data_IF_765448717328
#
_entry.id   IF_765448717328
#
_cell.length_a   1.000
_cell.length_b   1.000
_cell.length_c   1.000
_cell.angle_alpha   90.00
_cell.angle_beta   90.00
_cell.angle_gamma   90.00
#
_symmetry.space_group_name_H-M   'P 1'
#
loop_
_entity.id
_entity.type
_entity.pdbx_description
1 polymer ?
#
# COMPACT_ATOMS: atom_id res chain seq x y z
N UNK A 1 -58.69 13.70 -11.11
CA UNK A 1 -58.50 13.85 -8.72
C UNK A 1 -58.70 12.03 -8.63
N UNK A 2 -59.82 11.28 -9.32
CA UNK A 2 -59.65 9.73 -9.09
C UNK A 2 -58.03 9.35 -8.81
N UNK A 3 -57.16 9.27 -9.98
CA UNK A 3 -56.11 9.15 -10.13
C UNK A 3 -55.04 8.93 -8.61
N UNK A 4 -55.03 10.33 -7.70
CA UNK A 4 -54.28 10.77 -6.83
C UNK A 4 -55.08 10.32 -5.41
N UNK A 5 -56.43 9.93 -5.62
CA UNK A 5 -57.00 8.94 -4.59
C UNK A 5 -57.15 7.54 -4.65
N UNK A 6 -57.01 7.39 -5.91
CA UNK A 6 -56.71 5.40 -5.70
C UNK A 6 -55.07 5.20 -5.27
N UNK A 7 -54.07 6.15 -5.14
CA UNK A 7 -52.39 6.09 -5.41
C UNK A 7 -52.89 6.37 -4.11
N UNK A 8 -53.58 6.78 -3.16
CA UNK A 8 -54.11 7.17 -1.41
C UNK A 8 -54.63 5.95 -0.51
N UNK A 9 -55.30 4.86 -1.46
CA UNK A 9 -56.21 4.22 -0.90
C UNK A 9 -55.53 2.39 -1.24
N UNK A 10 -54.88 2.34 -2.47
CA UNK A 10 -54.47 1.23 -2.89
C UNK A 10 -52.89 0.48 -2.70
N UNK A 11 -52.73 -0.20 -2.77
CA UNK A 11 -51.34 -0.62 -2.48
C UNK A 11 -50.23 -0.58 -3.55
N UNK A 12 -49.22 0.52 -3.29
CA UNK A 12 -48.10 0.42 -4.37
C UNK A 12 -48.01 -0.47 -4.72
N UNK A 13 -48.07 -1.25 -5.93
CA UNK A 13 -47.26 -2.37 -6.50
C UNK A 13 -45.30 -2.26 -6.85
N UNK A 14 -44.71 -1.78 -6.10
CA UNK A 14 -43.80 -1.18 -6.68
C UNK A 14 -42.85 -2.50 -6.93
N UNK A 15 -42.54 -3.38 -6.41
CA UNK A 15 -41.79 -4.75 -6.80
C UNK A 15 -41.98 -5.08 -7.94
N UNK A 16 -43.43 -5.42 -7.88
CA UNK A 16 -44.24 -5.94 -9.19
C UNK A 16 -44.02 -5.21 -10.62
N UNK A 17 -43.96 -4.08 -10.27
CA UNK A 17 -43.66 -3.34 -11.46
C UNK A 17 -42.56 -3.22 -11.84
N UNK A 18 -41.48 -3.47 -10.94
CA UNK A 18 -39.80 -3.65 -11.54
C UNK A 18 -39.57 -4.44 -11.75
N UNK A 19 -39.98 -5.64 -11.47
CA UNK A 19 -40.37 -7.19 -12.04
C UNK A 19 -40.44 -7.39 -13.04
N UNK A 20 -41.44 -6.76 -13.49
CA UNK A 20 -42.51 -6.52 -14.93
C UNK A 20 -41.35 -5.88 -15.93
N UNK A 21 -40.59 -4.15 -15.50
CA UNK A 21 -39.98 -4.12 -16.25
C UNK A 21 -38.63 -4.90 -16.22
N UNK A 22 -37.51 -5.75 -15.86
CA UNK A 22 -36.85 -6.61 -15.69
C UNK A 22 -37.48 -7.73 -16.66
N UNK A 23 -38.37 -8.34 -16.34
CA UNK A 23 -38.83 -9.50 -17.20
C UNK A 23 -38.70 -8.98 -18.82
N UNK A 24 -39.18 -7.28 -19.02
CA UNK A 24 -38.90 -6.88 -20.44
C UNK A 24 -38.06 -6.46 -20.78
N UNK A 25 -36.90 -6.80 -20.42
CA UNK A 25 -35.60 -6.42 -20.77
C UNK A 25 -34.72 -5.28 -20.48
N UNK A 26 -35.68 -4.57 -19.52
CA UNK A 26 -35.11 -3.23 -18.89
C UNK A 26 -34.01 -3.36 -18.06
N UNK A 27 -32.42 -3.00 -17.87
CA UNK A 27 -31.51 -3.25 -17.01
C UNK A 27 -30.75 -2.20 -16.51
N UNK A 28 -31.25 -0.70 -16.75
CA UNK A 28 -30.61 0.16 -16.21
C UNK A 28 -31.87 1.09 -15.71
N UNK A 29 -32.04 1.38 -13.96
CA UNK A 29 -32.89 2.28 -13.60
C UNK A 29 -32.45 3.17 -12.91
N UNK A 30 -32.66 4.42 -13.19
CA UNK A 30 -32.21 5.87 -12.89
C UNK A 30 -33.45 6.70 -11.86
N UNK A 31 -32.73 6.80 -10.49
CA UNK A 31 -33.65 7.52 -9.45
C UNK A 31 -33.72 8.61 -9.51
N UNK A 32 -34.53 9.50 -10.00
CA UNK A 32 -34.84 10.88 -10.40
C UNK A 32 -34.93 11.67 -9.22
N UNK A 33 -34.38 11.95 -7.45
CA UNK A 33 -34.92 12.70 -6.71
C UNK A 33 -33.46 13.50 -5.99
N UNK A 34 -33.35 14.60 -5.30
CA UNK A 34 -32.81 15.27 -4.69
C UNK A 34 -31.72 13.95 -3.19
N UNK A 35 -32.39 12.73 -2.93
CA UNK A 35 -31.93 11.99 -2.20
C UNK A 35 -32.31 10.90 -2.51
N UNK A 36 -31.74 9.82 -2.72
CA UNK A 36 -31.99 8.07 -3.50
C UNK A 36 -32.18 7.15 -2.32
N UNK A 37 -33.88 6.79 -2.44
CA UNK A 37 -34.40 5.75 -1.51
C UNK A 37 -34.82 4.42 -1.60
N UNK A 38 -35.03 4.70 -3.32
CA UNK A 38 -35.74 3.54 -4.13
C UNK A 38 -34.81 2.40 -4.42
N UNK A 39 -33.48 2.83 -5.01
CA UNK A 39 -32.09 2.26 -5.03
C UNK A 39 -32.02 0.59 -4.43
N UNK A 40 -31.72 0.27 -3.50
CA UNK A 40 -31.95 -0.35 -2.78
C UNK A 40 -32.81 -1.96 -2.83
N UNK A 41 -34.14 -1.16 -2.91
CA UNK A 41 -35.70 -2.13 -3.10
C UNK A 41 -35.40 -2.22 -4.80
N UNK A 42 -34.40 -1.36 -5.86
CA UNK A 42 -34.98 -1.71 -7.32
C UNK A 42 -33.83 -3.22 -7.12
N UNK A 43 -32.82 -3.10 -7.00
CA UNK A 43 -31.24 -3.92 -6.67
C UNK A 43 -32.00 -5.13 -6.03
N UNK A 44 -32.87 -4.94 -5.47
CA UNK A 44 -33.21 -6.40 -4.78
C UNK A 44 -34.54 -6.92 -5.07
N UNK A 45 -35.23 -6.22 -5.67
CA UNK A 45 -36.27 -6.91 -6.54
C UNK A 45 -35.62 -7.43 -7.55
N UNK A 46 -34.41 -7.78 -8.25
CA UNK A 46 -33.62 -7.64 -9.95
C UNK A 46 -32.09 -8.61 -9.29
N UNK A 47 -32.28 -8.97 -8.21
CA UNK A 47 -31.11 -9.39 -7.70
C UNK A 47 -29.99 -10.44 -8.46
N UNK A 48 -31.17 -11.16 -9.28
CA UNK A 48 -30.87 -11.98 -10.36
C UNK A 48 -30.58 -11.92 -11.50
N UNK A 49 -30.96 -10.89 -12.31
CA UNK A 49 -30.64 -9.86 -13.15
C UNK A 49 -29.41 -9.11 -13.07
N UNK A 50 -28.61 -8.63 -12.33
CA UNK A 50 -27.54 -8.03 -11.50
C UNK A 50 -27.92 -6.16 -12.70
N UNK A 51 -29.06 -5.38 -12.40
CA UNK A 51 -29.55 -4.23 -12.95
C UNK A 51 -28.73 -3.48 -12.44
N UNK A 52 -28.40 -2.49 -13.43
CA UNK A 52 -27.69 -0.86 -13.14
C UNK A 52 -28.70 0.11 -12.21
N UNK A 53 -28.17 0.06 -11.22
CA UNK A 53 -29.18 1.22 -10.35
C UNK A 53 -28.45 2.53 -9.97
N UNK A 54 -28.96 3.57 -10.36
CA UNK A 54 -28.20 4.67 -9.93
C UNK A 54 -29.36 6.02 -9.14
N UNK A 55 -28.82 6.69 -8.78
CA UNK A 55 -29.57 8.04 -8.00
C UNK A 55 -29.09 9.31 -9.26
N UNK A 56 -29.25 10.44 -8.64
CA UNK A 56 -28.82 11.82 -9.51
C UNK A 56 -28.61 12.08 -8.90
N UNK A 57 -28.90 12.30 -7.82
CA UNK A 57 -28.05 13.58 -6.74
C UNK A 57 -28.25 13.03 -5.22
N UNK A 58 -27.75 13.82 -4.80
CA UNK A 58 -27.64 13.35 -3.00
C UNK A 58 -27.93 14.64 -1.86
N UNK A 59 -28.57 14.17 -0.96
CA UNK A 59 -28.77 15.18 -0.02
C UNK A 59 -27.00 15.64 0.77
N UNK A 60 -27.37 17.09 0.69
CA UNK A 60 -26.26 17.83 0.84
C UNK A 60 -25.05 17.59 0.05
N UNK A 61 -24.96 17.00 -1.06
CA UNK A 61 -24.10 16.78 -2.37
C UNK A 61 -24.85 17.01 -3.76
N UNK A 62 -25.29 18.39 -3.67
CA UNK A 62 -26.44 18.49 -4.71
C UNK A 62 -25.09 19.38 -6.08
N UNK A 63 -25.77 19.22 -6.87
CA UNK A 63 -25.06 19.87 -8.46
C UNK A 63 -24.79 18.70 -8.86
N UNK A 64 -23.43 19.47 -10.66
CA UNK A 64 -23.45 19.09 -11.64
C UNK A 64 -22.29 17.76 -11.46
N UNK A 65 -21.50 17.81 -10.14
CA UNK A 65 -20.39 17.42 -9.92
C UNK A 65 -20.65 15.84 -9.39
N UNK A 66 -21.79 16.03 -8.38
CA UNK A 66 -22.78 14.66 -8.38
C UNK A 66 -23.59 14.37 -9.29
N UNK A 67 -23.76 15.03 -10.09
CA UNK A 67 -24.61 14.16 -11.44
C UNK A 67 -23.85 13.77 -12.38
N UNK A 68 -22.68 13.93 -12.67
CA UNK A 68 -21.43 13.66 -13.32
C UNK A 68 -20.86 12.20 -12.52
N UNK A 69 -20.66 12.28 -11.33
CA UNK A 69 -20.51 11.12 -10.64
C UNK A 69 -21.68 10.17 -10.93
N UNK A 70 -22.90 10.07 -10.41
CA UNK A 70 -24.02 9.42 -10.79
C UNK A 70 -23.67 8.55 -12.24
N UNK A 71 -23.70 9.62 -13.26
CA UNK A 71 -23.39 9.18 -14.90
C UNK A 71 -22.01 8.15 -14.87
N UNK A 72 -20.70 8.63 -14.21
CA UNK A 72 -19.97 7.50 -14.18
C UNK A 72 -20.33 6.35 -13.53
N UNK A 73 -21.16 6.29 -11.99
CA UNK A 73 -21.45 4.97 -11.44
C UNK A 73 -21.75 4.43 -12.75
N UNK A 74 -23.11 4.74 -13.49
CA UNK A 74 -23.58 4.26 -14.62
C UNK A 74 -22.91 3.71 -15.49
N UNK A 75 -22.21 4.55 -15.81
CA UNK A 75 -20.76 3.82 -17.12
C UNK A 75 -20.39 2.70 -16.30
N UNK A 76 -19.53 2.74 -15.28
CA UNK A 76 -18.59 1.89 -15.04
C UNK A 76 -19.44 0.62 -14.62
N UNK A 77 -20.63 0.45 -14.11
CA UNK A 77 -21.85 -0.45 -14.29
C UNK A 77 -22.12 -0.87 -15.90
N UNK A 78 -21.68 -0.63 -16.70
CA UNK A 78 -21.66 -1.10 -17.88
C UNK A 78 -22.80 -0.14 -18.87
N UNK A 79 -23.25 0.63 -18.26
CA UNK A 79 -24.49 1.56 -18.76
C UNK A 79 -23.88 2.70 -19.81
N UNK A 80 -23.99 2.55 -21.31
CA UNK A 80 -23.88 3.35 -22.70
C UNK A 80 -23.98 5.18 -22.07
N UNK A 81 -22.76 5.92 -21.66
CA UNK A 81 -22.77 7.26 -21.35
C UNK A 81 -21.65 7.84 -22.24
N UNK A 82 -22.79 8.93 -23.54
CA UNK A 82 -21.72 9.92 -24.59
C UNK A 82 -20.95 10.86 -23.52
N UNK A 83 -19.71 10.25 -22.93
CA UNK A 83 -18.95 11.22 -22.45
C UNK A 83 -18.68 12.39 -23.36
N UNK A 84 -18.23 11.87 -24.60
CA UNK A 84 -17.42 13.30 -25.58
C UNK A 84 -19.05 14.56 -25.61
N UNK A 85 -20.25 14.10 -25.55
CA UNK A 85 -21.28 14.97 -25.44
C UNK A 85 -21.56 16.07 -24.32
N UNK A 86 -21.04 15.15 -22.79
CA UNK A 86 -20.79 16.04 -21.80
C UNK A 86 -19.93 16.32 -21.14
N UNK A 87 -18.42 16.01 -21.59
CA UNK A 87 -17.37 17.08 -21.16
C UNK A 87 -16.71 17.52 -22.60
N UNK A 88 -17.15 18.82 -22.46
CA UNK A 88 -17.08 19.36 -23.83
C UNK A 88 -15.35 19.35 -24.69
N UNK A 89 -15.05 19.73 -23.42
CA UNK A 89 -12.98 19.53 -23.86
C UNK A 89 -12.37 19.12 -22.17
N UNK A 90 -12.29 17.98 -21.77
CA UNK A 90 -11.47 17.54 -20.42
C UNK A 90 -9.91 16.98 -20.89
N UNK A 91 -8.98 17.72 -20.30
CA UNK A 91 -7.29 17.05 -20.05
C UNK A 91 -7.18 15.56 -20.48
N UNK A 92 -7.27 14.90 -21.05
CA UNK A 92 -6.97 13.76 -20.87
C UNK A 92 -5.49 13.22 -20.47
N UNK A 93 -5.33 12.38 -19.00
CA UNK A 93 -4.12 12.28 -18.28
C UNK A 93 -3.72 10.93 -18.63
N UNK A 94 -2.91 10.50 -19.16
CA UNK A 94 -2.16 9.49 -18.90
C UNK A 94 -3.34 8.81 -17.92
N UNK A 95 -3.59 7.69 -17.78
CA UNK A 95 -3.74 6.85 -16.59
C UNK A 95 -2.22 6.47 -15.99
N UNK A 96 -1.88 6.81 -14.72
CA UNK A 96 -0.45 5.94 -14.96
C UNK A 96 -0.25 4.47 -14.95
N UNK A 97 0.61 4.23 -15.76
CA UNK A 97 0.62 3.00 -16.20
C UNK A 97 0.55 1.96 -15.91
N UNK A 98 -0.21 0.79 -15.78
CA UNK A 98 -1.16 0.23 -14.69
C UNK A 98 -0.19 -0.98 -15.09
N UNK A 99 0.76 -1.53 -14.64
CA UNK A 99 1.28 -3.01 -15.63
C UNK A 99 0.44 -3.63 -15.64
N UNK A 100 -1.26 -3.87 -15.65
CA UNK A 100 -1.90 -4.56 -15.98
C UNK A 100 -2.76 -4.09 -16.85
N UNK A 101 -2.48 -2.90 -18.18
CA UNK A 101 -3.32 -2.97 -19.39
C UNK A 101 -3.35 -4.12 -19.91
N UNK A 102 -4.71 -4.03 -20.00
CA UNK A 102 -5.80 -5.27 -20.36
C UNK A 102 -5.73 -6.88 -21.40
N UNK A 103 -4.44 -6.75 -21.30
CA UNK A 103 -3.94 -8.77 -21.43
C UNK A 103 -4.09 -9.49 -20.28
N UNK A 104 -5.34 -10.13 -19.85
CA UNK A 104 -5.30 -11.21 -19.12
C UNK A 104 -3.74 -11.76 -19.14
N UNK A 105 -2.91 -11.03 -18.16
CA UNK A 105 -1.74 -11.98 -17.35
C UNK A 105 -1.75 -12.75 -16.35
N UNK A 106 -2.86 -13.78 -16.12
CA UNK A 106 -2.84 -14.77 -15.59
C UNK A 106 -2.07 -15.88 -15.71
N UNK A 107 -1.26 -16.16 -15.14
CA UNK A 107 -0.71 -17.64 -15.26
C UNK A 107 -1.04 -18.50 -15.45
N UNK A 108 -1.45 -19.19 -16.67
CA UNK A 108 -2.25 -20.43 -17.31
C UNK A 108 -1.67 -21.00 -15.92
N UNK A 109 -2.68 -21.76 -14.96
CA UNK A 109 -1.94 -22.89 -14.06
C UNK A 109 -1.53 -24.08 -14.57
N UNK A 110 -0.52 -24.36 -14.33
CA UNK A 110 -0.43 -25.56 -15.53
C UNK A 110 -0.98 -26.63 -15.08
N UNK A 111 -2.10 -27.25 -16.19
CA UNK A 111 -2.46 -28.13 -15.99
C UNK A 111 -1.94 -29.58 -15.51
N UNK A 112 -0.84 -29.53 -14.48
CA UNK A 112 -0.71 -30.22 -14.04
C UNK A 112 -1.33 -31.15 -13.12
N UNK A 113 -1.67 -32.30 -12.94
CA UNK A 113 -2.96 -32.88 -12.38
C UNK A 113 -2.41 -32.94 -10.92
N UNK A 114 -3.90 -32.23 -10.06
CA UNK A 114 -4.13 -31.48 -8.77
C UNK A 114 -3.65 -33.14 -7.94
N UNK A 115 -2.05 -32.79 -7.92
CA UNK A 115 -1.62 -33.65 -6.27
C UNK A 115 -1.91 -32.86 -5.33
N UNK A 116 -2.10 -33.12 -4.39
CA UNK A 116 -3.46 -32.66 -2.69
C UNK A 116 -2.04 -31.21 -2.88
N UNK A 117 -3.07 -30.32 -3.16
CA UNK A 117 -1.87 -28.87 -2.65
C UNK A 117 -1.84 -28.87 -1.65
N UNK A 118 -0.63 -29.12 -0.64
CA UNK A 118 -0.53 -28.87 0.61
C UNK A 118 -0.65 -27.54 1.24
N UNK A 119 -1.21 -27.31 2.39
CA UNK A 119 -0.75 -25.80 3.08
C UNK A 119 0.83 -25.12 3.15
N UNK A 120 1.28 -26.60 3.45
CA UNK A 120 3.04 -26.58 3.52
C UNK A 120 3.42 -25.82 1.48
N UNK A 121 2.87 -26.34 0.72
CA UNK A 121 3.33 -25.40 -0.20
C UNK A 121 2.81 -23.46 -0.47
N UNK A 122 2.29 -23.19 0.31
CA UNK A 122 1.94 -21.80 0.51
C UNK A 122 2.91 -21.33 1.63
N UNK A 123 3.45 -21.59 2.41
CA UNK A 123 3.83 -21.06 3.46
C UNK A 123 5.87 -20.79 3.18
N UNK A 124 5.28 -19.09 3.29
CA UNK A 124 6.81 -18.59 3.06
C UNK A 124 7.42 -18.24 4.70
N UNK A 125 8.39 -17.45 4.65
CA UNK A 125 9.60 -16.34 5.49
C UNK A 125 10.26 -15.63 4.79
N UNK A 126 9.98 -14.16 5.72
CA UNK A 126 11.30 -13.75 5.23
C UNK A 126 12.70 -14.01 6.33
N UNK A 127 13.69 -14.14 5.56
CA UNK A 127 15.34 -14.46 5.95
C UNK A 127 16.10 -13.32 5.47
N UNK A 128 17.13 -13.29 6.66
CA UNK A 128 18.36 -12.27 5.86
C UNK A 128 19.59 -13.00 5.98
N UNK A 129 19.91 -12.83 4.44
CA UNK A 129 21.19 -13.87 4.21
C UNK A 129 23.13 -13.02 4.08
N UNK A 130 23.94 -13.43 5.23
CA UNK A 130 25.01 -12.24 4.94
C UNK A 130 25.25 -12.37 3.02
N UNK A 131 25.65 -11.07 3.15
CA UNK A 131 26.50 -10.61 1.98
C UNK A 131 27.84 -11.43 1.90
N UNK A 132 27.84 -11.49 0.72
CA UNK A 132 29.63 -11.21 0.60
C UNK A 132 30.01 -10.40 -0.42
N UNK A 133 31.09 -9.55 0.38
CA UNK A 133 31.12 -8.03 -0.09
C UNK A 133 33.11 -8.36 -0.55
N UNK A 134 33.78 -8.40 -0.98
CA UNK A 134 35.19 -8.00 -1.22
C UNK A 134 35.60 -6.71 -1.50
N UNK A 135 36.77 -5.90 -1.24
CA UNK A 135 37.40 -4.71 -1.79
C UNK A 135 37.27 -3.54 -1.08
N UNK A 136 37.54 -2.78 -0.99
CA UNK A 136 37.14 -1.23 -0.76
C UNK A 136 36.33 -0.74 -1.54
N UNK A 137 35.01 -0.09 -0.80
CA UNK A 137 33.82 0.64 -1.68
C UNK A 137 34.42 2.10 -2.15
N UNK A 138 34.02 2.47 -2.98
CA UNK A 138 34.26 3.51 -3.45
C UNK A 138 33.25 4.23 -4.42
N UNK A 139 32.76 5.74 -3.77
CA UNK A 139 31.79 6.34 -4.09
C UNK A 139 32.49 7.56 -4.67
N UNK A 140 31.52 8.38 -5.81
CA UNK A 140 31.88 9.56 -6.47
C UNK A 140 30.80 10.57 -6.40
N UNK A 141 31.31 11.42 -7.00
CA UNK A 141 30.28 12.78 -7.26
C UNK A 141 30.02 13.10 -6.16
N UNK A 142 28.53 14.21 -6.14
CA UNK A 142 28.08 14.94 -5.53
C UNK A 142 26.40 13.62 -4.82
N UNK A 143 27.15 13.57 -2.99
CA UNK A 143 25.60 13.21 -2.71
C UNK A 143 25.15 13.85 -1.85
N UNK A 144 23.45 13.78 -1.35
CA UNK A 144 22.40 14.65 -0.86
C UNK A 144 22.40 13.78 0.12
N UNK A 145 22.83 14.57 1.60
CA UNK A 145 22.93 13.84 2.92
C UNK A 145 21.09 14.75 3.58
N UNK A 146 20.01 13.65 3.65
CA UNK A 146 18.78 14.68 3.95
C UNK A 146 18.66 14.31 5.25
N UNK A 147 18.36 15.19 6.32
CA UNK A 147 17.30 15.24 7.37
C UNK A 147 18.88 15.10 8.40
N UNK A 148 18.50 15.74 9.85
CA UNK A 148 18.67 15.39 10.70
C UNK A 148 18.98 14.53 12.08
N UNK A 149 20.20 13.73 12.56
CA UNK A 149 20.30 13.03 13.38
C UNK A 149 21.71 13.12 14.17
N UNK A 150 21.53 12.73 15.09
CA UNK A 150 23.47 12.37 15.83
C UNK A 150 23.99 11.61 14.94
N UNK A 151 23.58 10.67 14.33
CA UNK A 151 24.56 9.55 13.24
C UNK A 151 24.89 10.49 12.08
N UNK A 152 24.24 12.01 11.68
CA UNK A 152 24.35 12.52 10.67
C UNK A 152 26.06 13.33 10.45
N UNK A 153 26.66 13.19 10.95
CA UNK A 153 28.16 13.83 11.18
C UNK A 153 29.11 12.11 10.78
N UNK A 154 29.10 11.22 11.32
CA UNK A 154 29.51 9.75 10.98
C UNK A 154 29.18 9.32 9.78
N UNK A 155 27.72 9.58 9.36
CA UNK A 155 27.26 8.82 8.56
C UNK A 155 27.99 9.58 6.79
N UNK A 156 27.94 11.07 7.05
CA UNK A 156 28.76 12.19 5.97
C UNK A 156 30.15 11.90 6.03
N UNK A 157 30.83 11.43 6.95
CA UNK A 157 32.32 11.13 7.13
C UNK A 157 32.53 9.94 6.13
N UNK A 158 31.97 9.17 6.53
CA UNK A 158 32.16 7.90 5.78
C UNK A 158 31.91 8.03 4.35
N UNK A 159 30.88 8.52 4.25
CA UNK A 159 30.68 9.04 2.60
C UNK A 159 31.75 9.70 2.20
N UNK A 160 32.08 10.48 2.55
CA UNK A 160 33.33 11.59 2.37
C UNK A 160 34.79 10.91 2.26
N UNK A 161 35.01 10.15 3.79
CA UNK A 161 36.01 9.19 3.21
C UNK A 161 36.19 7.95 2.68
N UNK A 162 35.06 7.55 1.82
CA UNK A 162 35.02 6.88 0.35
C UNK A 162 34.49 7.77 -0.88
N UNK A 163 34.94 8.72 -0.66
CA UNK A 163 35.26 9.82 -2.25
C UNK A 163 34.02 10.22 -2.60
N UNK A 164 32.54 10.56 -1.73
CA UNK A 164 31.73 11.35 -2.38
C UNK A 164 31.98 12.50 -1.81
N UNK A 165 31.22 13.61 -2.65
CA UNK A 165 31.21 14.81 -2.03
C UNK A 165 29.50 15.14 -0.97
N UNK A 166 29.82 15.37 -0.19
CA UNK A 166 28.45 15.43 0.42
C UNK A 166 28.22 16.68 1.26
N UNK A 167 26.96 16.65 0.31
CA UNK A 167 25.85 18.01 0.76
C UNK A 167 25.03 17.51 1.71
N UNK A 168 24.85 18.11 3.16
CA UNK A 168 23.99 18.62 3.91
C UNK A 168 22.84 19.15 3.83
N UNK A 169 21.62 18.80 4.16
CA UNK A 169 20.34 19.63 3.82
C UNK A 169 19.14 18.97 4.86
N UNK A 170 18.02 19.85 5.06
CA UNK A 170 16.71 19.22 5.40
C UNK A 170 16.15 19.45 4.32
N UNK A 171 14.59 18.47 4.39
CA UNK A 171 13.72 18.04 3.57
C UNK A 171 13.13 19.61 3.02
N UNK A 172 13.02 20.99 3.68
CA UNK A 172 12.54 22.32 3.71
C UNK A 172 13.50 22.79 2.35
N UNK A 173 15.38 22.50 2.52
CA UNK A 173 15.49 22.59 1.97
C UNK A 173 16.30 22.26 0.38
N UNK A 174 15.39 20.98 0.25
CA UNK A 174 15.75 19.86 -1.03
C UNK A 174 16.24 20.80 -2.39
N UNK A 175 15.07 21.50 -2.33
CA UNK A 175 14.66 21.59 -3.51
C UNK A 175 16.12 22.97 -4.02
N UNK A 176 16.44 23.94 -3.06
CA UNK A 176 17.67 24.81 -3.52
C UNK A 176 18.91 24.01 -3.29
N UNK A 177 18.91 22.57 -2.52
CA UNK A 177 20.48 21.94 -2.69
C UNK A 177 20.55 21.12 -3.67
N UNK A 178 19.47 20.75 -4.57
CA UNK A 178 19.36 20.06 -5.84
C UNK A 178 19.55 20.90 -6.68
N UNK A 179 19.02 22.46 -6.47
CA UNK A 179 19.09 23.71 -7.83
C UNK A 179 20.91 23.96 -7.77
N UNK A 180 21.32 23.60 -6.46
CA UNK A 180 22.87 24.11 -6.23
C UNK A 180 24.11 23.20 -6.93
N UNK A 181 23.38 21.63 -7.61
CA UNK A 181 24.05 20.99 -7.73
C UNK A 181 23.66 20.17 -9.16
N UNK A 182 24.09 20.18 -10.24
CA UNK A 182 23.77 20.09 -11.67
C UNK A 182 23.42 18.20 -11.73
N UNK A 183 24.29 17.41 -11.02
CA UNK A 183 24.48 16.19 -11.11
C UNK A 183 24.29 15.08 -9.93
N UNK A 184 23.25 14.87 -9.14
CA UNK A 184 23.71 13.88 -7.97
C UNK A 184 24.08 12.76 -8.41
N UNK A 185 24.85 12.30 -7.88
CA UNK A 185 25.40 10.61 -8.05
C UNK A 185 24.23 10.11 -6.86
N UNK A 186 23.77 10.34 -5.97
CA UNK A 186 22.69 9.72 -4.93
C UNK A 186 22.64 10.87 -3.75
N UNK A 187 21.33 10.28 -3.28
CA UNK A 187 20.50 10.71 -2.16
C UNK A 187 20.70 9.67 -0.61
N UNK A 188 20.82 10.11 0.39
CA UNK A 188 20.91 9.72 1.33
C UNK A 188 19.94 10.32 2.56
N UNK A 189 18.87 9.41 3.15
CA UNK A 189 17.62 9.98 3.59
C UNK A 189 18.04 9.64 5.03
N UNK A 190 18.22 10.23 6.28
CA UNK A 190 18.02 10.27 7.80
C UNK A 190 16.31 10.35 8.43
N UNK A 191 15.59 10.81 7.27
CA UNK A 191 13.97 11.35 7.83
C UNK A 191 13.53 10.01 8.75
N UNK A 192 13.41 8.62 8.33
CA UNK A 192 13.27 7.64 8.79
C UNK A 192 13.63 7.51 10.85
N UNK A 193 14.56 8.01 10.98
CA UNK A 193 14.42 8.14 12.16
C UNK A 193 13.61 9.17 13.07
N UNK A 194 13.10 10.19 12.57
CA UNK A 194 12.01 10.87 13.51
C UNK A 194 10.50 10.09 13.24
N UNK A 195 10.82 9.30 14.60
CA UNK A 195 9.07 8.94 15.01
C UNK A 195 8.16 9.33 15.82
N UNK A 196 9.02 10.83 15.80
CA UNK A 196 7.30 11.83 16.20
C UNK A 196 5.98 11.71 15.73
N UNK A 197 5.21 11.80 16.66
CA UNK A 197 4.13 12.28 15.75
C UNK A 197 3.83 13.55 14.88
N UNK A 198 3.09 13.20 14.02
CA UNK A 198 2.59 14.53 12.90
C UNK A 198 1.57 15.40 13.87
N UNK A 199 1.67 16.57 13.75
CA UNK A 199 1.05 18.18 14.47
C UNK A 199 -0.60 17.55 14.37
N UNK A 200 -0.95 17.41 12.85
CA UNK A 200 -2.35 17.53 12.46
C UNK A 200 -2.53 15.89 12.47
N UNK A 201 -1.78 14.96 12.24
CA UNK A 201 -2.70 13.90 12.60
C UNK A 201 -1.62 12.47 13.47
N UNK A 202 -1.77 12.87 14.48
CA UNK A 202 -0.83 12.73 15.91
C UNK A 202 -0.63 10.68 15.58
N UNK A 203 -1.64 9.67 14.94
CA UNK A 203 -1.15 8.54 14.69
C UNK A 203 -0.10 8.02 13.79
N UNK A 204 0.43 9.11 12.88
CA UNK A 204 1.32 9.23 11.78
C UNK A 204 2.94 9.23 12.29
N UNK A 205 3.73 8.66 11.91
CA UNK A 205 5.02 9.16 12.38
C UNK A 205 5.44 9.73 11.53
N UNK A 206 6.30 11.18 11.85
CA UNK A 206 6.89 12.24 10.79
C UNK A 206 7.24 11.60 9.76
N UNK A 207 8.57 10.75 10.41
CA UNK A 207 9.33 10.05 9.51
C UNK A 207 8.85 9.46 8.52
N UNK A 208 7.97 8.76 8.26
CA UNK A 208 7.14 8.66 7.10
C UNK A 208 7.07 9.20 6.07
N UNK A 209 5.97 10.52 7.11
CA UNK A 209 5.63 11.56 6.08
C UNK A 209 6.41 12.47 5.36
N UNK A 210 7.52 12.12 5.73
CA UNK A 210 8.92 13.40 5.17
C UNK A 210 9.74 12.59 4.89
N UNK A 211 9.43 10.91 4.39
CA UNK A 211 9.81 10.49 3.30
C UNK A 211 9.38 10.20 2.04
N UNK A 212 8.21 10.53 2.44
CA UNK A 212 7.08 10.45 0.92
C UNK A 212 7.22 11.70 0.43
N UNK A 213 7.26 12.46 1.39
CA UNK A 213 7.41 14.10 0.86
C UNK A 213 8.87 14.56 0.34
N UNK A 214 10.01 13.87 0.71
CA UNK A 214 11.37 13.83 -0.49
C UNK A 214 10.97 13.35 -1.62
N UNK A 215 10.43 11.90 -1.17
CA UNK A 215 9.93 11.32 -2.80
C UNK A 215 9.07 12.35 -4.03
N UNK A 216 8.14 12.78 -3.48
CA UNK A 216 7.62 13.30 -4.02
C UNK A 216 8.59 14.47 -4.45
N UNK A 217 9.03 15.92 -3.85
CA UNK A 217 9.87 16.71 -3.80
C UNK A 217 11.24 16.55 -5.20
N UNK A 218 12.07 15.32 -4.89
CA UNK A 218 12.56 14.63 -6.08
C UNK A 218 12.26 14.51 -7.09
N UNK A 219 10.82 13.95 -7.36
CA UNK A 219 10.33 13.64 -8.59
C UNK A 219 9.93 14.52 -9.50
N UNK A 220 9.54 16.03 -8.63
CA UNK A 220 8.88 17.25 -9.50
C UNK A 220 9.79 17.92 -10.13
N UNK A 221 11.40 17.70 -8.90
CA UNK A 221 13.17 18.25 -9.40
C UNK A 221 13.28 17.22 -10.53
N UNK A 222 12.66 16.31 -11.01
CA UNK A 222 13.52 15.45 -11.95
C UNK A 222 14.91 14.94 -11.61
N UNK A 223 15.04 14.50 -10.48
CA UNK A 223 16.58 13.47 -9.73
C UNK A 223 16.37 12.56 -10.22
N UNK A 224 17.31 11.75 -10.94
CA UNK A 224 17.53 10.60 -11.34
C UNK A 224 18.38 9.49 -10.60
N UNK A 225 18.80 10.49 -9.60
CA UNK A 225 19.87 9.84 -8.65
C UNK A 225 19.10 8.96 -7.74
N UNK A 226 19.99 7.83 -7.28
CA UNK A 226 19.03 6.68 -6.22
C UNK A 226 19.21 6.73 -5.09
N UNK A 227 17.72 7.18 -4.35
CA UNK A 227 17.21 7.82 -2.89
C UNK A 227 17.76 6.22 -2.04
N UNK A 228 18.37 6.31 -1.16
CA UNK A 228 18.67 5.41 -0.18
C UNK A 228 17.76 5.94 1.40
N UNK A 229 16.73 5.16 1.90
CA UNK A 229 16.40 5.33 3.14
C UNK A 229 16.99 4.54 3.80
N UNK A 230 17.13 5.05 5.43
CA UNK A 230 17.85 4.82 6.24
C UNK A 230 17.25 4.53 7.46
N UNK A 231 16.60 3.29 8.06
CA UNK A 231 16.56 3.03 9.11
C UNK A 231 17.02 2.73 10.51
N UNK A 232 17.07 2.53 11.48
CA UNK A 232 17.24 1.43 12.51
C UNK A 232 16.68 0.69 13.43
N UNK A 233 16.67 -0.24 13.97
CA UNK A 233 15.61 -0.90 14.64
C UNK A 233 14.88 -1.44 13.63
N UNK A 234 14.39 -1.46 12.53
CA UNK A 234 13.69 -1.39 11.78
C UNK A 234 13.48 -3.34 11.45
N UNK A 235 14.39 -3.59 11.69
CA UNK A 235 14.22 -4.81 11.13
C UNK A 235 15.00 -5.70 12.39
N UNK A 236 14.60 -7.54 12.11
CA UNK A 236 15.53 -8.00 12.59
C UNK A 236 16.26 -9.46 11.57
N UNK A 237 17.25 -9.26 12.00
CA UNK A 237 18.46 -10.27 11.05
C UNK A 237 17.97 -11.59 11.36
N UNK A 238 17.75 -12.00 12.87
CA UNK A 238 18.40 -13.25 13.20
C UNK A 238 17.14 -13.55 14.41
N UNK A 239 17.29 -14.70 14.88
CA UNK A 239 16.01 -15.11 15.81
C UNK A 239 16.38 -14.51 17.30
N UNK A 240 17.95 -14.05 17.88
CA UNK A 240 18.08 -12.96 18.90
C UNK A 240 18.16 -11.76 18.96
N UNK A 241 17.42 -11.21 17.59
CA UNK A 241 17.49 -9.59 17.55
C UNK A 241 16.17 -9.41 17.57
N UNK A 242 15.51 -8.46 18.69
CA UNK A 242 14.28 -8.05 18.47
C UNK A 242 13.97 -6.49 17.83
N UNK A 243 13.24 -6.05 17.07
CA UNK A 243 12.81 -4.94 16.31
C UNK A 243 12.91 -3.65 17.14
N UNK A 244 13.84 -2.66 17.17
CA UNK A 244 13.66 -1.70 18.62
C UNK A 244 12.41 -0.52 17.97
N UNK A 245 12.32 -0.48 16.80
CA UNK A 245 11.26 0.52 16.42
C UNK A 245 10.65 -0.17 15.07
N UNK A 246 9.66 -0.45 15.65
CA UNK A 246 8.35 -0.80 14.89
C UNK A 246 7.87 0.09 13.76
N UNK A 247 7.78 1.38 14.74
CA UNK A 247 7.62 2.39 13.77
C UNK A 247 7.99 2.49 12.18
N UNK A 248 9.71 2.69 12.44
CA UNK A 248 10.25 2.52 11.12
C UNK A 248 10.15 1.68 10.72
N UNK A 249 9.63 0.27 10.79
CA UNK A 249 8.88 -1.02 9.78
C UNK A 249 8.02 -0.48 8.78
N UNK A 250 7.22 0.44 9.21
CA UNK A 250 6.32 1.35 8.38
C UNK A 250 7.20 1.64 6.58
N UNK A 251 8.01 2.50 7.07
CA UNK A 251 8.98 2.77 6.04
C UNK A 251 9.32 2.00 4.98
N UNK A 252 9.40 0.58 5.72
CA UNK A 252 10.16 -0.49 4.82
C UNK A 252 8.33 -1.13 3.88
N UNK A 253 7.50 -1.33 4.38
CA UNK A 253 6.67 -1.32 3.71
C UNK A 253 6.10 -0.32 2.32
N UNK A 254 6.22 1.18 2.75
CA UNK A 254 6.27 2.35 1.90
C UNK A 254 7.08 2.20 0.77
N UNK A 255 8.89 2.06 1.22
CA UNK A 255 9.98 2.39 0.64
C UNK A 255 9.81 1.17 -0.51
N UNK A 256 9.12 -0.28 -0.37
CA UNK A 256 9.24 -1.32 -1.53
C UNK A 256 8.01 -1.10 -2.49
N UNK A 257 7.15 -0.34 -1.94
CA UNK A 257 5.93 0.54 -3.46
C UNK A 257 6.81 1.42 -4.40
N UNK A 258 7.46 2.11 -3.60
CA UNK A 258 8.42 3.45 -4.29
C UNK A 258 9.21 2.76 -4.72
N UNK A 259 9.82 1.71 -4.79
CA UNK A 259 10.80 1.28 -5.82
C UNK A 259 10.18 0.16 -6.88
N UNK A 260 8.80 -0.45 -6.79
CA UNK A 260 8.20 -0.56 -7.84
C UNK A 260 7.52 0.47 -9.23
N UNK A 261 7.00 1.51 -8.03
CA UNK A 261 6.57 2.70 -8.98
C UNK A 261 7.69 3.76 -9.86
N UNK A 262 8.70 3.57 -9.15
CA UNK A 262 9.94 4.29 -9.44
C UNK A 262 11.27 3.43 -9.29
N UNK A 263 11.55 2.70 -10.33
CA UNK A 263 12.42 1.90 -10.24
C UNK A 263 13.78 2.43 -10.87
N UNK A 264 13.45 3.75 -11.76
CA UNK A 264 14.82 4.27 -12.29
C UNK A 264 15.49 5.75 -11.44
N UNK A 265 15.09 5.66 -9.93
CA UNK A 265 15.43 6.28 -9.31
C UNK A 265 15.50 5.73 -7.67
N UNK A 266 14.91 4.56 -7.53
CA UNK A 266 15.41 3.93 -5.90
C UNK A 266 16.33 3.36 -5.79
N UNK A 267 16.90 3.62 -4.64
CA UNK A 267 18.43 3.03 -4.26
C UNK A 267 18.06 2.02 -3.27
N UNK A 268 17.23 2.11 -2.19
CA UNK A 268 16.55 0.73 -1.62
C UNK A 268 16.62 1.40 0.09
N UNK A 269 16.52 0.36 0.75
CA UNK A 269 15.91 0.42 2.67
C UNK A 269 17.18 -0.40 2.96
N UNK A 270 18.00 0.83 4.13
CA UNK A 270 19.28 -0.08 4.75
C UNK A 270 18.79 0.37 6.03
N UNK A 271 18.55 -1.17 7.01
CA UNK A 271 18.56 -1.08 8.36
C UNK A 271 19.87 -1.11 9.12
N UNK A 272 20.50 0.08 10.03
CA UNK A 272 21.90 0.23 10.50
C UNK A 272 21.58 0.12 11.95
N UNK A 273 22.85 -0.87 12.41
CA UNK A 273 22.91 -0.28 14.14
C UNK A 273 22.75 0.39 14.66
N UNK A 274 22.31 -0.13 16.22
CA UNK A 274 22.20 1.38 16.92
C UNK A 274 23.31 2.16 17.28
N UNK A 275 24.40 1.77 17.10
CA UNK A 275 25.98 2.73 16.62
C UNK A 275 26.70 2.41 15.44
N UNK A 276 26.71 3.85 14.60
CA UNK A 276 27.21 3.90 13.66
C UNK A 276 28.17 3.86 14.03
N UNK A 277 29.47 2.91 14.03
CA UNK A 277 31.27 3.53 13.72
C UNK A 277 31.86 3.18 12.54
N UNK A 278 33.23 3.22 12.24
CA UNK A 278 33.59 3.28 11.43
C UNK A 278 33.40 2.12 10.37
N UNK A 279 33.15 0.89 10.83
CA UNK A 279 32.91 -0.53 10.12
C UNK A 279 32.00 -0.42 9.57
N UNK A 280 30.54 0.17 10.17
CA UNK A 280 29.22 0.18 9.79
C UNK A 280 29.51 1.19 8.87
N UNK A 281 29.62 1.93 8.72
CA UNK A 281 29.87 3.55 7.77
C UNK A 281 30.55 2.70 6.85
N UNK A 282 31.94 1.73 6.88
CA UNK A 282 32.44 1.36 5.27
C UNK A 282 31.13 0.49 4.99
N UNK A 283 30.60 -0.34 5.77
CA UNK A 283 29.79 -1.57 4.99
C UNK A 283 28.47 -0.71 4.55
N UNK A 284 27.77 0.65 4.95
CA UNK A 284 27.07 0.95 4.37
C UNK A 284 27.23 2.03 3.10
N UNK A 285 28.63 2.80 3.01
CA UNK A 285 29.10 3.11 1.57
C UNK A 285 28.86 1.48 0.71
N UNK A 286 29.72 0.46 0.68
CA UNK A 286 29.69 -0.61 0.29
C UNK A 286 28.32 -0.71 -0.68
N UNK A 287 27.08 -1.28 0.33
CA UNK A 287 25.83 -0.95 0.24
C UNK A 287 25.39 0.07 -1.23
N UNK A 288 25.94 1.30 -0.79
CA UNK A 288 25.56 2.33 -1.79
C UNK A 288 25.94 2.19 -3.23
N UNK A 289 27.17 2.05 -2.96
CA UNK A 289 28.18 1.87 -4.38
C UNK A 289 28.06 0.68 -5.51
N UNK A 290 27.82 -0.60 -4.32
CA UNK A 290 27.54 -1.81 -5.28
C UNK A 290 25.76 -0.88 -6.21
N UNK A 291 24.99 -0.44 -5.67
CA UNK A 291 23.64 -0.79 -5.62
C UNK A 291 23.10 -1.84 -5.99
N UNK A 292 23.05 -3.09 -6.05
CA UNK A 292 22.24 -4.24 -6.22
C UNK A 292 21.50 -4.74 -5.64
N UNK A 293 21.45 -4.35 -4.19
CA UNK A 293 20.38 -4.86 -3.64
C UNK A 293 20.11 -3.86 -2.75
N UNK A 294 18.83 -3.94 -2.99
CA UNK A 294 17.19 -2.28 -2.66
C UNK A 294 16.83 -3.22 -0.98
N UNK A 295 17.05 -4.03 -0.45
CA UNK A 295 16.71 -4.14 1.07
C UNK A 295 17.86 -5.11 1.87
N UNK A 296 18.60 -4.20 2.30
CA UNK A 296 20.10 -4.44 3.33
C UNK A 296 19.18 -4.19 4.75
N UNK A 297 20.17 -4.75 5.96
CA UNK A 297 20.66 -4.68 6.94
C UNK A 297 22.25 -4.53 7.48
N UNK A 298 22.48 -3.43 8.00
CA UNK A 298 23.83 -3.40 8.50
C UNK A 298 24.06 -3.69 10.16
N UNK A 299 24.98 -4.57 10.14
CA UNK A 299 25.09 -4.89 11.73
C UNK A 299 26.60 -5.02 12.31
N UNK A 300 27.17 -5.01 13.34
CA UNK A 300 28.30 -5.43 13.74
C UNK A 300 29.10 -6.99 12.89
N UNK A 301 28.15 -7.66 12.81
CA UNK A 301 28.97 -9.04 12.52
C UNK A 301 28.43 -8.84 10.59
N UNK A 302 28.19 -7.59 10.32
CA UNK A 302 28.12 -7.76 8.56
C UNK A 302 26.86 -7.04 8.29
N UNK A 303 27.05 -7.52 6.38
CA UNK A 303 25.71 -7.08 6.05
C UNK A 303 24.48 -8.69 5.79
N UNK A 304 23.53 -8.13 5.82
CA UNK A 304 22.83 -9.21 5.22
C UNK A 304 21.69 -8.60 4.46
N UNK A 305 20.91 -9.64 3.49
CA UNK A 305 20.11 -9.13 2.42
C UNK A 305 19.07 -10.09 2.67
N UNK A 306 17.66 -9.08 2.85
CA UNK A 306 16.62 -9.66 2.55
C UNK A 306 15.82 -10.46 1.62
N UNK A 307 15.79 -12.03 2.32
CA UNK A 307 14.72 -12.77 1.02
C UNK A 307 13.78 -13.65 1.27
N UNK A 308 12.88 -13.52 0.40
CA UNK A 308 12.09 -14.29 0.86
C UNK A 308 11.84 -16.00 0.35
N UNK A 309 11.85 -16.69 1.45
CA UNK A 309 11.83 -18.13 1.35
C UNK A 309 10.97 -19.42 1.44
N UNK A 310 10.96 -20.43 0.94
CA UNK A 310 9.55 -21.34 1.29
C UNK A 310 10.01 -21.62 3.34
N UNK A 311 8.64 -21.65 3.63
CA UNK A 311 9.02 -22.15 5.51
C UNK A 311 9.25 -23.33 5.47
N UNK A 312 10.19 -24.09 5.98
CA UNK A 312 10.65 -25.18 6.52
C UNK A 312 9.23 -26.07 6.75
N UNK A 313 9.05 -27.43 5.79
CA UNK A 313 7.70 -28.21 6.81
C UNK A 313 7.96 -28.44 7.97
N UNK A 314 7.32 -28.74 8.78
CA UNK A 314 6.98 -28.67 10.80
C UNK A 314 7.83 -29.65 11.21
N UNK A 315 9.16 -29.72 11.68
CA UNK A 315 9.79 -30.89 11.72
C UNK A 315 9.22 -31.53 13.17
N UNK A 316 8.03 -31.52 13.59
CA UNK A 316 7.20 -31.86 15.05
C UNK A 316 5.96 -31.73 14.96
N UNK A 317 5.15 -32.14 15.52
CA UNK A 317 3.64 -32.13 15.48
C UNK A 317 4.05 -30.58 16.48
N UNK A 318 3.94 -29.36 16.61
CA UNK A 318 3.25 -28.31 17.44
C UNK A 318 2.30 -29.57 18.47
N UNK A 319 2.17 -28.79 20.04
CA UNK A 319 1.06 -28.83 21.03
C UNK A 319 0.01 -28.57 19.75
N UNK A 320 -1.12 -29.13 19.37
CA UNK A 320 -2.16 -28.52 18.29
C UNK A 320 -2.94 -27.32 19.09
N UNK A 321 -2.79 -26.39 18.76
CA UNK A 321 -3.07 -24.66 19.28
C UNK A 321 -4.76 -25.17 19.28
N UNK A 322 -5.47 -25.18 20.50
CA UNK A 322 -6.66 -24.54 20.42
C UNK A 322 -7.32 -23.46 21.12
N UNK A 323 -8.06 -22.79 20.91
CA UNK A 323 -8.53 -21.46 20.91
C UNK A 323 -9.08 -21.62 23.03
N UNK A 324 -8.98 -21.19 23.75
CA UNK A 324 -9.12 -21.11 24.77
C UNK A 324 -9.39 -20.16 25.45
N UNK A 325 -11.19 -20.11 26.23
CA UNK A 325 -11.78 -19.03 26.65
C UNK A 325 -12.74 -18.26 25.86
N UNK A 326 -12.03 -16.95 25.38
CA UNK A 326 -12.65 -15.88 24.53
C UNK A 326 -11.87 -15.34 23.71
N UNK A 327 -11.95 -15.62 22.18
CA UNK A 327 -11.55 -15.60 20.74
C UNK A 327 -12.25 -13.81 20.82
N UNK A 328 -11.40 -12.86 20.35
CA UNK A 328 -11.68 -11.55 20.02
C UNK A 328 -11.06 -11.65 18.82
N UNK A 329 -12.25 -11.12 17.61
CA UNK A 329 -12.21 -11.19 16.11
C UNK A 329 -12.43 -9.65 15.89
N UNK A 330 -11.31 -8.94 15.20
CA UNK A 330 -11.34 -7.81 15.06
C UNK A 330 -11.92 -7.97 12.97
N UNK A 331 -13.10 -6.91 12.88
CA UNK A 331 -13.01 -6.75 11.25
C UNK A 331 -13.94 -8.30 11.52
N UNK A 332 -14.72 -8.76 12.65
CA UNK A 332 -14.88 -10.07 12.19
C UNK A 332 -16.54 -10.22 11.86
N UNK A 333 -17.21 -9.29 11.00
CA UNK A 333 -17.83 -8.99 10.35
C UNK A 333 -17.49 -8.49 8.87
N UNK A 334 -16.35 -8.43 8.72
CA UNK A 334 -15.40 -8.37 7.33
C UNK A 334 -15.14 -9.88 6.56
N UNK A 335 -14.80 -9.36 4.99
CA UNK A 335 -14.70 -10.74 4.23
C UNK A 335 -14.08 -11.72 4.72
N UNK A 336 -12.61 -11.03 5.54
CA UNK A 336 -12.04 -12.46 6.29
C UNK A 336 -12.27 -13.12 7.08
N UNK A 337 -12.97 -11.85 8.16
CA UNK A 337 -14.08 -12.19 9.47
C UNK A 337 -15.54 -13.43 9.32
N UNK A 338 -15.60 -13.13 8.08
CA UNK A 338 -16.65 -14.44 8.11
C UNK A 338 -16.01 -15.44 7.40
N UNK A 339 -14.51 -15.58 7.04
CA UNK A 339 -14.03 -16.93 6.96
C UNK A 339 -13.36 -17.40 8.21
N UNK A 340 -13.00 -16.93 8.84
CA UNK A 340 -12.15 -17.31 10.21
C UNK A 340 -12.90 -17.71 11.40
N UNK A 341 -14.39 -17.27 11.12
CA UNK A 341 -15.33 -17.39 12.36
C UNK A 341 -15.59 -18.61 12.48
N UNK A 342 -16.00 -19.30 11.20
CA UNK A 342 -16.44 -20.71 11.30
C UNK A 342 -15.07 -21.34 11.66
N UNK A 343 -13.76 -21.21 11.04
CA UNK A 343 -13.00 -21.97 11.10
C UNK A 343 -12.42 -22.05 13.20
N UNK A 344 -13.07 -20.65 13.70
CA UNK A 344 -12.52 -20.79 14.77
C UNK A 344 -13.85 -22.09 16.01
N UNK A 345 -15.22 -21.88 15.25
CA UNK A 345 -16.15 -22.61 15.51
C UNK A 345 -15.56 -24.51 15.69
N UNK A 346 -15.17 -24.39 14.75
CA UNK A 346 -14.76 -25.53 14.33
C UNK A 346 -13.17 -26.35 14.61
N UNK A 347 -12.44 -25.38 15.72
CA UNK A 347 -11.60 -26.00 16.17
C UNK A 347 -11.93 -25.53 17.97
N UNK A 348 -13.30 -25.21 18.16
CA UNK A 348 -13.80 -25.75 19.96
C UNK A 348 -14.02 -24.38 20.63
N UNK A 349 -13.59 -22.94 19.60
CA UNK A 349 -13.51 -21.86 20.25
C UNK A 349 -14.77 -21.70 20.54
N UNK A 350 -15.09 -21.71 22.50
CA UNK A 350 -16.04 -21.93 23.24
C UNK A 350 -16.77 -20.41 23.35
N UNK A 351 -16.66 -19.17 22.89
CA UNK A 351 -16.78 -17.70 22.90
C UNK A 351 -15.76 -17.24 21.46
N UNK A 352 -16.75 -16.71 20.63
CA UNK A 352 -15.95 -15.84 20.18
C UNK A 352 -16.82 -14.27 19.76
N UNK A 353 -15.84 -13.11 20.18
CA UNK A 353 -16.55 -12.05 20.06
C UNK A 353 -16.18 -11.13 18.82
N UNK A 354 -17.26 -11.16 17.49
CA UNK A 354 -16.74 -10.41 16.73
C UNK A 354 -16.66 -8.92 16.76
N UNK A 355 -15.86 -7.78 16.26
CA UNK A 355 -15.84 -6.40 16.69
C UNK A 355 -15.68 -6.13 14.89
N UNK A 356 -16.39 -5.40 15.05
CA UNK A 356 -16.51 -3.83 14.24
C UNK A 356 -17.38 -2.85 14.07
N UNK A 357 -17.14 -1.57 12.98
CA UNK A 357 -17.94 -0.49 13.02
C UNK A 357 -19.32 -0.97 12.93
N UNK A 358 -19.53 -1.67 12.43
CA UNK A 358 -20.92 -1.87 12.16
C UNK A 358 -21.80 -3.15 13.09
N UNK A 359 -21.33 -3.67 14.10
CA UNK A 359 -21.32 -4.46 15.04
C UNK A 359 -20.60 -5.85 15.02
#
# INVERSE_FOLDING_TARGET
PEYWYASLRETVEFDRAIRVLGESGHGVFVESSPHPVLTPAIAESLEDQAPVVVGTLRREEGGADRLLTSLAEAYVQGAPVDWAGLVDRGSTVDLPTYAFQRRRFWPESPTSGRGKVSADDWRYRITWRPAKGSGVPALSGTWLLVGESPDASVIADALSGHGAEVMRTNLDDVEEAVAASADLSGVVSLLAFDESADAQYPWVPRGGVDTLALVQVLGRAGVEAPVWVLTRGAVSVGPDEVTTSPTQTQVWGFGRTVGLEHPDRWGGLVDLPPVVDGEAGARLVRVLAEGVEDQVAVRGSGTFLRRLVRAEPRRSEPESWSPRGTVLLTGGTGSIGVCIGPWLAEHDAARVVLTSRSG
#
